data_IF_864655301745
#
_entry.id   IF_864655301745
#
_cell.length_a   1.000
_cell.length_b   1.000
_cell.length_c   1.000
_cell.angle_alpha   90.00
_cell.angle_beta   90.00
_cell.angle_gamma   90.00
#
_symmetry.space_group_name_H-M   'P 1'
#
loop_
_entity.id
_entity.type
_entity.pdbx_description
1 polymer ?
#
# COMPACT_ATOMS: atom_id res chain seq x y z
N UNK A 1 -13.02 -16.90 -1.91
CA UNK A 1 -11.55 -16.56 -0.72
C UNK A 1 -11.79 -15.14 -0.72
N UNK A 2 -11.40 -14.81 0.90
CA UNK A 2 -11.41 -13.76 1.69
C UNK A 2 -10.31 -13.54 1.86
N UNK A 3 -9.31 -12.17 2.30
CA UNK A 3 -8.50 -11.40 2.86
C UNK A 3 -8.09 -11.12 3.47
N UNK A 4 -7.54 -11.37 5.00
CA UNK A 4 -7.75 -10.17 5.85
C UNK A 4 -6.98 -9.13 5.29
N UNK A 5 -7.97 -7.72 5.45
CA UNK A 5 -7.13 -6.57 5.43
C UNK A 5 -6.53 -5.99 6.79
N UNK A 6 -5.85 -5.44 6.72
CA UNK A 6 -4.65 -4.78 7.94
C UNK A 6 -5.05 -4.04 9.11
N UNK A 7 -6.70 -3.91 8.95
CA UNK A 7 -7.33 -2.98 9.71
C UNK A 7 -8.04 -3.70 11.08
N UNK A 8 -7.47 -2.46 11.86
CA UNK A 8 -7.84 -3.31 13.60
C UNK A 8 -8.69 -2.10 14.25
N UNK A 9 -9.15 -2.84 15.17
CA UNK A 9 -9.74 -1.98 16.62
C UNK A 9 -9.38 -2.40 17.80
N UNK A 10 -8.43 -0.84 18.71
CA UNK A 10 -8.38 -1.40 19.87
C UNK A 10 -9.21 -1.42 20.89
N UNK A 11 -9.39 -1.69 21.84
CA UNK A 11 -10.34 -1.86 22.99
C UNK A 11 -10.31 -0.65 23.52
N UNK A 12 -9.74 0.23 23.40
CA UNK A 12 -9.84 1.56 24.24
C UNK A 12 -9.85 2.74 23.44
N UNK A 13 -9.99 2.69 22.05
CA UNK A 13 -10.50 4.06 21.41
C UNK A 13 -11.89 2.88 20.29
N UNK A 14 -12.44 3.28 20.26
CA UNK A 14 -13.68 2.96 19.31
C UNK A 14 -13.30 3.50 17.66
N UNK A 15 -12.41 3.58 17.79
CA UNK A 15 -12.04 3.80 16.44
C UNK A 15 -10.88 2.75 15.74
N UNK A 16 -11.38 2.88 13.78
CA UNK A 16 -10.48 1.24 13.21
C UNK A 16 -9.30 2.55 12.92
N UNK A 17 -7.86 1.30 12.91
CA UNK A 17 -6.92 1.79 12.53
C UNK A 17 -5.95 1.21 12.20
N UNK A 18 -5.35 1.42 11.09
CA UNK A 18 -4.38 1.29 10.17
C UNK A 18 -2.87 0.25 10.72
N UNK A 19 -3.56 -1.52 10.38
CA UNK A 19 -2.37 -1.54 10.34
C UNK A 19 -0.89 -1.09 10.55
N UNK A 20 -0.31 -0.78 9.76
CA UNK A 20 0.44 -0.16 9.51
C UNK A 20 1.72 0.88 9.83
N UNK A 21 0.82 1.78 10.11
CA UNK A 21 0.68 3.12 10.45
C UNK A 21 -0.11 3.68 12.32
N UNK A 22 -1.11 2.89 12.79
CA UNK A 22 -1.35 2.99 13.77
C UNK A 22 -2.51 4.38 13.29
N UNK A 23 -3.14 4.82 12.48
CA UNK A 23 -3.69 6.31 12.05
C UNK A 23 -5.10 5.47 11.55
N UNK A 24 -5.92 6.27 12.10
CA UNK A 24 -7.33 6.17 12.40
C UNK A 24 -8.09 5.93 10.84
N UNK A 25 -8.76 5.02 10.03
CA UNK A 25 -9.04 5.11 8.83
C UNK A 25 -10.00 6.00 8.37
N UNK A 26 -9.63 6.83 8.04
CA UNK A 26 -10.41 8.23 6.65
C UNK A 26 -11.22 7.38 5.74
N UNK A 27 -10.62 6.21 5.05
CA UNK A 27 -11.47 5.33 4.44
C UNK A 27 -12.15 4.02 4.83
N UNK A 28 -13.38 4.15 4.38
CA UNK A 28 -13.90 2.65 4.40
C UNK A 28 -14.73 1.83 3.83
N UNK A 29 -14.40 0.70 2.85
CA UNK A 29 -15.48 -0.23 2.31
C UNK A 29 -16.11 -1.09 2.59
N UNK A 30 -17.01 -0.94 3.67
CA UNK A 30 -17.60 -2.14 4.45
C UNK A 30 -18.93 -2.83 3.56
N UNK A 31 -18.83 -3.88 3.63
CA UNK A 31 -20.22 -5.01 3.85
C UNK A 31 -21.52 -4.43 4.03
N UNK A 32 -22.01 -4.41 3.43
CA UNK A 32 -23.84 -3.94 4.08
C UNK A 32 -23.74 -4.36 5.22
N UNK A 33 -24.71 -3.96 5.88
CA UNK A 33 -24.58 -4.29 7.92
C UNK A 33 -23.53 -4.24 8.55
N UNK A 34 -22.00 -3.87 7.81
CA UNK A 34 -21.24 -4.28 8.87
C UNK A 34 -20.42 -2.37 9.23
N UNK A 35 -19.40 -2.20 9.93
CA UNK A 35 -19.22 -3.52 11.14
C UNK A 35 -19.85 -4.04 11.99
N UNK A 36 -20.26 -4.94 12.73
CA UNK A 36 -20.79 -5.35 13.88
C UNK A 36 -20.61 -5.07 15.24
N UNK A 37 -21.04 -4.22 15.70
CA UNK A 37 -20.09 -3.88 17.35
C UNK A 37 -20.26 -4.58 18.29
N UNK A 38 -19.45 -6.04 17.93
CA UNK A 38 -19.37 -7.12 19.10
C UNK A 38 -17.70 -7.17 18.71
N UNK A 39 -16.92 -8.80 20.01
CA UNK A 39 -15.64 -8.03 20.33
C UNK A 39 -15.22 -8.88 19.03
N UNK A 40 -15.27 -8.72 17.78
CA UNK A 40 -14.64 -8.77 16.31
C UNK A 40 -13.80 -7.33 15.76
N UNK A 41 -12.53 -7.32 15.81
CA UNK A 41 -11.77 -6.17 16.08
C UNK A 41 -10.69 -6.44 14.99
N UNK A 42 -10.93 -7.30 13.97
CA UNK A 42 -9.89 -7.33 12.69
C UNK A 42 -11.29 -7.15 11.53
N UNK A 43 -10.23 -6.76 10.26
CA UNK A 43 -10.97 -6.77 9.09
C UNK A 43 -10.83 -7.68 7.87
N UNK A 44 -12.15 -8.30 7.56
CA UNK A 44 -11.80 -9.09 6.13
C UNK A 44 -12.30 -8.26 4.88
N UNK A 45 -11.29 -8.66 3.85
CA UNK A 45 -11.77 -8.33 2.63
C UNK A 45 -12.70 -9.15 1.59
N UNK A 46 -13.39 -9.27 1.08
CA UNK A 46 -14.13 -10.20 -0.28
C UNK A 46 -13.48 -9.99 -1.56
N UNK A 47 -12.85 -11.12 -1.93
CA UNK A 47 -12.11 -10.54 -3.40
C UNK A 47 -13.07 -11.03 -4.38
N UNK A 48 -14.26 -10.73 -4.28
CA UNK A 48 -15.05 -10.44 -5.37
C UNK A 48 -15.66 -9.08 -5.51
N UNK A 49 -15.67 -8.54 -4.62
CA UNK A 49 -16.21 -7.19 -4.31
C UNK A 49 -15.27 -6.08 -4.08
N UNK A 50 -14.58 -6.56 -3.17
CA UNK A 50 -13.62 -6.05 -2.08
C UNK A 50 -14.49 -5.18 -1.23
N UNK A 51 -15.43 -5.69 -0.61
CA UNK A 51 -16.06 -5.15 0.50
C UNK A 51 -15.92 -5.92 1.69
N UNK A 52 -15.90 -5.21 2.69
CA UNK A 52 -15.27 -5.37 4.11
C UNK A 52 -16.00 -5.97 4.97
N UNK A 53 -15.28 -6.92 5.88
CA UNK A 53 -16.16 -7.50 7.05
C UNK A 53 -15.31 -7.66 8.37
N UNK A 54 -16.27 -7.12 9.45
CA UNK A 54 -15.19 -7.46 10.68
C UNK A 54 -15.49 -8.93 11.09
N UNK A 55 -13.96 -9.58 12.09
CA UNK A 55 -14.12 -10.63 12.24
C UNK A 55 -12.80 -10.99 13.51
N UNK A 56 -13.29 -11.62 13.81
CA UNK A 56 -12.10 -12.25 15.60
C UNK A 56 -10.78 -12.43 14.94
N UNK A 57 -10.03 -11.56 15.42
CA UNK A 57 -8.44 -11.14 14.94
C UNK A 57 -7.57 -12.48 15.20
N UNK A 58 -8.23 -13.97 16.04
CA UNK A 58 -8.05 -15.37 15.83
C UNK A 58 -8.31 -15.97 14.57
N UNK A 59 -9.32 -15.50 14.07
CA UNK A 59 -9.85 -16.20 12.50
C UNK A 59 -8.71 -16.25 11.12
N UNK A 60 -7.94 -17.39 10.62
CA UNK A 60 -7.19 -17.42 9.96
C UNK A 60 -7.74 -17.40 8.31
N UNK A 61 -7.07 -16.30 7.68
CA UNK A 61 -7.19 -15.61 6.57
C UNK A 61 -6.15 -15.52 5.76
N UNK A 62 -5.59 -15.86 4.65
CA UNK A 62 -4.89 -15.18 3.72
C UNK A 62 -4.61 -13.39 4.30
N UNK A 63 -3.88 -12.87 3.95
CA UNK A 63 -3.83 -11.64 4.52
C UNK A 63 -2.62 -10.74 2.64
N UNK A 64 -3.41 -9.55 2.73
CA UNK A 64 -2.62 -9.04 1.45
C UNK A 64 -1.51 -7.97 1.87
N UNK A 65 0.03 -8.43 1.52
CA UNK A 65 0.60 -7.81 2.24
C UNK A 65 1.10 -6.25 1.53
N UNK A 66 1.61 -5.07 1.62
CA UNK A 66 1.87 -4.08 1.01
C UNK A 66 3.45 -3.93 0.96
N UNK A 67 3.78 -3.86 0.26
CA UNK A 67 5.42 -3.74 -0.11
C UNK A 67 5.82 -2.37 -1.06
N UNK A 68 6.71 -1.98 -0.51
CA UNK A 68 7.51 -0.22 -1.00
C UNK A 68 8.64 -0.31 -1.04
N UNK A 69 9.34 0.32 -1.76
CA UNK A 69 10.64 0.28 -2.15
C UNK A 69 11.29 2.09 -2.09
N UNK A 70 12.22 2.73 -1.00
CA UNK A 70 12.20 4.04 -1.74
C UNK A 70 13.83 4.19 -2.27
N UNK A 71 13.73 4.63 -3.34
CA UNK A 71 15.10 5.08 -4.20
C UNK A 71 15.80 6.06 -3.24
N UNK A 72 16.45 6.01 -2.86
CA UNK A 72 17.78 6.65 -1.77
C UNK A 72 18.25 7.51 -2.43
N UNK A 73 18.93 7.20 -3.75
CA UNK A 73 19.79 7.67 -4.38
C UNK A 73 19.45 8.92 -5.47
N UNK A 74 19.65 10.17 -5.78
CA UNK A 74 19.14 11.73 -6.24
C UNK A 74 19.22 10.81 -7.89
N UNK A 75 18.38 11.00 -8.36
CA UNK A 75 17.55 10.57 -9.72
C UNK A 75 16.17 11.42 -10.63
N UNK A 76 16.71 11.45 -12.08
CA UNK A 76 15.34 11.81 -12.65
C UNK A 76 14.22 11.36 -12.57
N UNK A 77 13.13 11.88 -13.30
CA UNK A 77 11.82 11.22 -13.35
C UNK A 77 11.65 9.75 -14.09
N UNK A 78 12.38 9.86 -15.33
CA UNK A 78 12.82 9.10 -16.21
C UNK A 78 13.56 7.68 -15.46
N UNK A 79 14.62 7.72 -14.51
CA UNK A 79 15.72 7.31 -14.00
C UNK A 79 15.07 6.65 -12.98
N UNK A 80 14.28 7.32 -12.35
CA UNK A 80 13.25 6.89 -11.26
C UNK A 80 12.52 5.93 -11.56
N UNK A 81 11.56 6.17 -12.47
CA UNK A 81 10.92 5.15 -13.20
C UNK A 81 11.09 4.00 -13.67
N UNK A 82 12.31 4.07 -14.00
CA UNK A 82 13.25 3.06 -14.82
C UNK A 82 13.49 1.61 -13.78
N UNK A 83 13.96 2.72 -12.79
CA UNK A 83 14.92 2.03 -11.63
C UNK A 83 13.61 1.23 -10.97
N UNK A 84 12.78 1.42 -10.67
CA UNK A 84 11.27 1.14 -9.99
C UNK A 84 11.03 -0.04 -10.94
N UNK A 85 10.66 0.22 -11.97
CA UNK A 85 10.32 -1.08 -13.11
C UNK A 85 11.31 -2.20 -13.02
N UNK A 86 12.46 -1.91 -12.71
CA UNK A 86 13.90 -2.95 -12.93
C UNK A 86 13.80 -3.53 -11.68
N UNK A 87 13.88 -3.14 -10.37
CA UNK A 87 13.73 -3.10 -8.72
C UNK A 87 13.75 -5.30 -8.64
N UNK A 88 13.50 -5.77 -10.05
CA UNK A 88 12.91 -7.18 -9.47
C UNK A 88 13.13 -8.33 -11.06
N UNK A 89 13.61 -7.34 -11.78
CA UNK A 89 14.30 -7.77 -13.12
C UNK A 89 14.95 -9.09 -13.12
N UNK A 90 14.68 -10.54 -13.33
CA UNK A 90 15.46 -11.52 -13.24
C UNK A 90 16.76 -11.15 -14.32
N UNK A 91 16.62 -10.79 -15.40
CA UNK A 91 17.84 -10.35 -15.84
C UNK A 91 17.91 -8.84 -16.76
N UNK A 92 18.90 -8.06 -15.86
CA UNK A 92 19.02 -6.43 -16.43
C UNK A 92 19.68 -6.09 -17.43
N UNK A 93 19.68 -7.09 -18.32
CA UNK A 93 20.77 -6.93 -19.95
C UNK A 93 19.27 -7.52 -21.04
N UNK A 94 18.20 -7.76 -20.49
CA UNK A 94 17.02 -7.97 -21.53
C UNK A 94 16.28 -6.67 -21.84
N UNK A 95 16.01 -6.46 -23.27
CA UNK A 95 15.59 -5.41 -23.92
C UNK A 95 13.67 -5.57 -22.43
N UNK A 96 13.71 -4.25 -22.14
CA UNK A 96 12.46 -3.82 -21.18
C UNK A 96 11.29 -4.25 -22.44
N UNK A 97 10.73 -5.80 -22.49
CA UNK A 97 9.31 -5.58 -23.29
C UNK A 97 8.60 -5.11 -23.09
N UNK A 98 7.99 -3.68 -23.62
CA UNK A 98 6.81 -2.84 -22.94
C UNK A 98 5.38 -4.03 -22.74
N UNK A 99 5.21 -4.58 -22.89
CA UNK A 99 4.19 -5.73 -22.66
C UNK A 99 4.19 -6.32 -21.07
N UNK A 100 5.22 -6.35 -20.51
CA UNK A 100 5.35 -6.52 -19.08
C UNK A 100 4.09 -5.44 -18.30
N UNK A 101 3.58 -6.88 -17.35
CA UNK A 101 3.11 -5.91 -15.84
C UNK A 101 4.26 -6.06 -15.18
N UNK A 102 4.80 -4.77 -15.00
CA UNK A 102 5.84 -4.41 -14.06
C UNK A 102 5.66 -5.03 -12.59
N UNK A 103 6.19 -5.10 -11.94
CA UNK A 103 6.42 -6.04 -10.26
C UNK A 103 6.10 -4.86 -9.55
N UNK A 104 6.73 -3.68 -9.63
CA UNK A 104 6.70 -2.45 -9.22
C UNK A 104 6.74 -1.21 -9.91
N UNK A 105 6.00 0.10 -9.85
CA UNK A 105 6.45 1.31 -10.81
C UNK A 105 6.11 2.22 -9.70
N UNK A 106 6.27 3.29 -10.33
CA UNK A 106 6.56 4.92 -9.45
C UNK A 106 4.85 5.02 -8.81
N UNK A 107 5.26 5.93 -7.77
CA UNK A 107 4.12 5.89 -7.22
C UNK A 107 2.88 6.84 -7.32
N UNK A 108 2.03 6.33 -7.92
CA UNK A 108 0.92 7.36 -7.78
C UNK A 108 0.14 8.20 -6.62
N UNK A 109 0.37 9.64 -6.56
CA UNK A 109 -0.36 10.25 -5.28
C UNK A 109 -1.04 11.08 -6.01
N UNK A 110 -2.58 10.75 -5.30
CA UNK A 110 -3.62 11.46 -6.55
C UNK A 110 -4.58 12.04 -4.77
N UNK A 111 -4.39 11.65 -3.89
CA UNK A 111 -5.23 11.98 -2.57
C UNK A 111 -5.15 12.96 -1.93
N UNK A 112 -5.17 13.61 -1.00
CA UNK A 112 -4.49 14.35 0.23
C UNK A 112 -3.75 13.10 1.14
N UNK A 113 -4.27 11.82 1.20
CA UNK A 113 -3.93 11.00 2.08
C UNK A 113 -3.11 9.84 1.49
N UNK A 114 -2.42 9.74 0.09
CA UNK A 114 -1.58 9.17 -0.93
C UNK A 114 -0.46 10.87 -0.09
N UNK A 115 -0.60 11.71 -0.17
CA UNK A 115 0.76 12.97 0.15
C UNK A 115 0.69 12.76 1.74
N UNK A 116 -0.21 12.73 2.66
CA UNK A 116 0.29 12.47 3.83
C UNK A 116 1.39 11.31 3.92
N UNK A 117 0.88 10.41 3.27
CA UNK A 117 1.36 8.90 3.54
C UNK A 117 3.24 9.05 2.67
N UNK A 118 2.96 9.33 1.42
CA UNK A 118 4.15 9.81 0.76
C UNK A 118 5.40 10.48 1.06
N UNK A 119 5.23 11.86 1.45
CA UNK A 119 5.60 12.74 1.67
C UNK A 119 6.80 12.78 2.39
N UNK A 120 6.41 12.59 3.87
CA UNK A 120 7.60 11.48 4.48
C UNK A 120 8.51 11.21 4.56
N UNK A 121 8.11 9.60 3.67
CA UNK A 121 8.78 8.58 3.12
C UNK A 121 9.71 8.79 2.60
N UNK A 122 9.06 10.19 1.18
CA UNK A 122 10.10 10.87 0.11
C UNK A 122 11.02 11.45 0.83
N UNK A 123 10.54 12.36 2.10
CA UNK A 123 11.68 13.01 2.82
C UNK A 123 12.77 12.28 3.21
N UNK A 124 12.92 11.04 3.14
CA UNK A 124 13.85 10.22 3.71
C UNK A 124 15.17 10.38 2.22
N UNK A 125 14.65 10.30 0.76
CA UNK A 125 15.54 10.40 -0.06
C UNK A 125 16.78 10.94 0.08
N UNK A 126 17.48 11.13 -0.58
CA UNK A 126 18.85 12.26 -0.83
C UNK A 126 19.16 13.22 -2.06
N UNK A 127 17.23 13.54 -2.03
CA UNK A 127 17.37 14.28 -3.18
C UNK A 127 16.59 15.68 -3.61
N UNK A 128 17.19 16.62 -4.01
CA UNK A 128 17.38 18.14 -3.90
C UNK A 128 16.22 18.63 -4.55
N UNK A 129 15.59 17.70 -5.22
CA UNK A 129 13.92 17.72 -6.19
C UNK A 129 12.78 17.86 -5.29
N UNK A 130 13.02 18.36 -3.73
CA UNK A 130 11.59 18.06 -2.99
C UNK A 130 10.79 19.08 -3.11
N UNK A 131 10.95 20.16 -4.09
CA UNK A 131 10.32 21.17 -3.63
C UNK A 131 8.74 21.51 -4.40
N UNK A 132 8.42 20.16 -5.54
CA UNK A 132 7.33 20.61 -6.07
C UNK A 132 7.10 19.13 -6.46
N UNK A 133 6.54 18.48 -5.11
CA UNK A 133 5.30 17.22 -5.36
C UNK A 133 6.24 16.02 -5.57
N UNK A 134 7.39 15.82 -4.81
CA UNK A 134 8.43 15.00 -4.79
C UNK A 134 7.86 13.11 -4.66
N UNK A 135 6.71 12.61 -5.24
CA UNK A 135 6.54 11.68 -5.08
C UNK A 135 7.65 10.04 -6.09
N UNK A 136 8.92 11.10 -6.96
CA UNK A 136 9.28 10.12 -7.90
C UNK A 136 10.35 9.20 -7.35
N UNK A 137 10.30 9.30 -5.59
CA UNK A 137 11.20 8.13 -5.34
C UNK A 137 10.84 6.74 -4.64
N UNK A 138 9.55 6.88 -4.79
CA UNK A 138 8.39 6.00 -3.70
C UNK A 138 8.18 5.04 -4.58
N UNK A 139 8.63 3.18 -4.88
CA UNK A 139 7.99 2.27 -5.85
C UNK A 139 7.00 1.12 -5.16
N UNK A 140 5.93 1.44 -5.49
CA UNK A 140 5.20 0.01 -4.73
C UNK A 140 4.95 -0.82 -6.10
N UNK A 141 4.49 -1.88 -5.36
CA UNK A 141 4.33 -3.06 -6.06
C UNK A 141 3.08 -2.75 -7.18
N UNK A 142 2.88 -3.09 -7.90
CA UNK A 142 1.42 -2.91 -9.11
C UNK A 142 0.07 -3.63 -8.53
N UNK A 143 1.20 -5.08 -7.89
CA UNK A 143 -0.10 -6.50 -7.43
C UNK A 143 0.49 -6.51 -6.06
N UNK A 144 -0.33 -6.30 -5.13
CA UNK A 144 -0.21 -7.22 -3.87
C UNK A 144 0.06 -8.60 -3.53
N UNK A 145 1.26 -8.85 -2.78
CA UNK A 145 1.50 -10.48 -2.74
C UNK A 145 0.15 -10.95 -1.96
N UNK A 146 -0.10 -12.12 -1.77
CA UNK A 146 -0.92 -12.74 -1.23
C UNK A 146 0.45 -13.27 0.56
N UNK A 147 -0.11 -12.62 1.28
CA UNK A 147 1.01 -13.58 2.53
C UNK A 147 0.18 -14.55 3.09
#
# INVERSE_FOLDING_TARGET
>A
MTYGSVLFKNTKDSEWKWSETDEIANFTNWAFGQPKLNDDKCVVMFKHNHKWNDKRCDSKFSFLCSDESLVKERKTWDQALRHCRLLEAENPNEPVDLTWNYRYDLASVRTEDDRAYARPRAGEASTDQVTELSTQSLCFRATPPVC
#
